data_IF_722202534747
#
_entry.id   IF_722202534747
#
_cell.length_a   1.000
_cell.length_b   1.000
_cell.length_c   1.000
_cell.angle_alpha   90.00
_cell.angle_beta   90.00
_cell.angle_gamma   90.00
#
_symmetry.space_group_name_H-M   'P 1'
#
loop_
_entity.id
_entity.type
_entity.pdbx_description
1 polymer ?
#
# COMPACT_ATOMS: atom_id res chain seq x y z
N UNK A 1 -16.73 -16.71 -5.40
CA UNK A 1 -17.24 -16.91 -6.83
C UNK A 1 -17.95 -15.53 -7.44
N UNK A 2 -17.52 -15.04 -7.84
CA UNK A 2 -18.13 -13.49 -8.98
C UNK A 2 -19.80 -13.15 -8.09
N UNK A 3 -21.13 -14.25 -8.56
CA UNK A 3 -22.03 -13.74 -7.65
C UNK A 3 -22.32 -13.72 -6.61
N UNK A 4 -21.38 -14.47 -5.94
CA UNK A 4 -21.40 -14.17 -4.18
C UNK A 4 -20.84 -13.01 -3.79
N UNK A 5 -19.76 -12.53 -4.48
CA UNK A 5 -19.25 -10.72 -4.09
C UNK A 5 -20.37 -10.13 -4.98
N UNK A 6 -20.36 -10.39 -6.16
CA UNK A 6 -21.92 -9.11 -6.67
C UNK A 6 -23.04 -8.99 -5.74
N UNK A 7 -23.43 -10.07 -4.97
CA UNK A 7 -24.65 -10.37 -4.06
C UNK A 7 -24.64 -9.33 -2.93
N UNK A 8 -22.96 -9.45 -2.16
CA UNK A 8 -22.48 -8.38 -1.21
C UNK A 8 -22.23 -7.20 -1.51
N UNK A 9 -21.65 -6.82 -2.75
CA UNK A 9 -21.53 -5.53 -2.71
C UNK A 9 -23.15 -5.23 -3.23
N UNK A 10 -24.34 -5.63 -4.06
CA UNK A 10 -25.14 -4.99 -3.67
C UNK A 10 -25.65 -4.80 -2.84
N UNK A 11 -26.13 -6.18 -1.84
CA UNK A 11 -26.77 -5.44 -0.25
C UNK A 11 -26.30 -4.80 0.19
N UNK A 12 -24.82 -4.42 0.32
CA UNK A 12 -24.05 -3.49 1.04
C UNK A 12 -24.62 -1.99 0.03
N UNK A 13 -24.52 -2.03 -0.82
CA UNK A 13 -25.27 -0.71 -1.68
C UNK A 13 -27.05 -0.47 -1.21
N UNK A 14 -27.59 -1.30 -0.71
CA UNK A 14 -29.25 -1.31 -0.54
C UNK A 14 -28.94 -1.14 1.11
N UNK A 15 -28.10 -1.41 2.06
CA UNK A 15 -28.07 -1.05 3.15
C UNK A 15 -27.65 0.12 3.61
N UNK A 16 -27.12 1.37 2.99
CA UNK A 16 -26.93 2.64 2.16
C UNK A 16 -25.09 2.83 2.66
N UNK A 17 -24.20 1.37 2.29
CA UNK A 17 -23.11 2.10 2.00
C UNK A 17 -22.85 2.60 0.50
N UNK A 18 -22.26 4.08 0.62
CA UNK A 18 -21.79 4.79 -0.19
C UNK A 18 -20.37 4.53 -0.76
N UNK A 19 -19.64 4.58 0.31
CA UNK A 19 -18.22 4.61 0.13
C UNK A 19 -17.53 3.08 0.43
N UNK A 20 -17.80 2.36 -1.18
CA UNK A 20 -17.42 0.86 -0.88
C UNK A 20 -15.56 0.94 -1.49
N UNK A 21 -15.19 -0.04 -1.25
CA UNK A 21 -13.84 -0.44 -1.74
C UNK A 21 -13.86 -1.63 -1.72
N UNK A 22 -12.97 -1.86 -3.57
CA UNK A 22 -13.39 -3.40 -4.29
C UNK A 22 -11.85 -3.62 -4.56
N UNK A 23 -11.31 -5.21 -3.64
CA UNK A 23 -9.85 -5.45 -4.00
C UNK A 23 -9.83 -5.94 -5.22
N UNK A 24 -8.60 -6.21 -5.93
CA UNK A 24 -8.41 -6.71 -7.24
C UNK A 24 -7.04 -7.41 -7.09
N UNK A 25 -6.64 -8.84 -7.26
CA UNK A 25 -5.43 -9.38 -7.08
C UNK A 25 -4.72 -9.66 -8.26
N UNK A 26 -3.44 -9.37 -8.65
CA UNK A 26 -2.98 -9.54 -9.58
C UNK A 26 -1.97 -10.72 -9.60
N UNK A 27 -0.85 -11.16 -10.17
CA UNK A 27 -0.09 -12.22 -10.38
C UNK A 27 -1.26 -13.97 -9.99
N UNK A 28 -2.13 -13.90 -10.00
CA UNK A 28 -2.74 -15.48 -9.81
C UNK A 28 -2.46 -16.19 -10.68
N UNK A 29 -2.03 -17.54 -10.22
CA UNK A 29 -1.17 -18.52 -10.78
C UNK A 29 -2.66 -19.00 -11.71
N UNK A 30 -1.85 -19.10 -13.25
CA UNK A 30 -3.19 -19.71 -14.27
C UNK A 30 -4.00 -18.60 -14.62
N UNK A 31 -3.87 -17.36 -13.87
CA UNK A 31 -4.70 -15.76 -14.79
C UNK A 31 -3.92 -15.56 -15.84
N UNK A 32 -5.07 -15.52 -16.75
CA UNK A 32 -4.93 -14.89 -18.36
C UNK A 32 -4.99 -13.31 -18.36
N UNK A 33 -4.48 -12.71 -19.03
CA UNK A 33 -4.99 -10.96 -19.22
C UNK A 33 -6.33 -10.95 -19.78
N UNK A 34 -6.80 -12.03 -20.59
CA UNK A 34 -8.19 -11.89 -20.22
C UNK A 34 -9.00 -11.85 -19.64
N UNK A 35 -8.74 -12.78 -18.37
CA UNK A 35 -9.33 -12.86 -17.22
C UNK A 35 -9.60 -11.30 -16.18
N UNK A 36 -8.07 -11.23 -16.25
CA UNK A 36 -7.92 -9.83 -15.65
C UNK A 36 -9.03 -8.72 -16.34
N UNK A 37 -8.98 -8.76 -17.68
CA UNK A 37 -9.92 -7.63 -18.29
C UNK A 37 -11.07 -7.51 -17.73
N UNK A 38 -11.61 -8.89 -18.15
CA UNK A 38 -13.25 -9.30 -17.29
C UNK A 38 -13.16 -8.89 -16.22
N UNK A 39 -11.76 -9.25 -15.54
CA UNK A 39 -12.45 -8.74 -13.75
C UNK A 39 -12.98 -7.43 -13.96
N UNK A 40 -11.44 -6.72 -14.35
CA UNK A 40 -11.62 -4.74 -14.18
C UNK A 40 -12.77 -4.39 -14.88
N UNK A 41 -13.43 -4.75 -16.11
CA UNK A 41 -14.47 -4.28 -16.71
C UNK A 41 -15.86 -4.84 -15.90
N UNK A 42 -16.15 -5.89 -15.21
CA UNK A 42 -17.09 -6.02 -13.96
C UNK A 42 -17.07 -5.16 -12.59
N UNK A 43 -15.89 -4.58 -12.40
CA UNK A 43 -15.40 -3.91 -11.34
C UNK A 43 -15.84 -2.54 -11.69
N UNK A 44 -15.53 -1.74 -12.78
CA UNK A 44 -15.32 -0.42 -12.81
C UNK A 44 -16.95 -0.21 -13.70
N UNK A 45 -18.01 -1.33 -13.82
CA UNK A 45 -19.46 -1.51 -14.28
C UNK A 45 -20.21 -1.26 -12.41
N UNK A 46 -19.57 -1.99 -11.11
CA UNK A 46 -20.00 -1.41 -10.34
C UNK A 46 -20.13 -0.18 -9.95
N UNK A 47 -18.80 0.60 -10.14
CA UNK A 47 -18.91 1.79 -10.09
C UNK A 47 -18.51 1.95 -8.74
N UNK A 48 -17.56 1.28 -7.57
CA UNK A 48 -16.99 1.57 -6.42
C UNK A 48 -16.06 2.78 -6.27
N UNK A 49 -15.47 3.52 -5.04
CA UNK A 49 -15.39 4.97 -4.69
C UNK A 49 -14.15 4.37 -4.89
N UNK A 50 -13.34 3.45 -4.51
CA UNK A 50 -12.15 2.88 -4.18
C UNK A 50 -11.58 1.74 -4.08
N UNK A 51 -10.45 1.40 -5.19
CA UNK A 51 -9.95 0.00 -6.10
C UNK A 51 -8.82 -0.07 -5.50
N UNK A 52 -8.66 -0.99 -4.43
CA UNK A 52 -7.63 -1.25 -4.43
C UNK A 52 -6.58 -2.92 -5.21
N UNK A 53 -5.95 -3.07 -5.69
CA UNK A 53 -4.62 -3.44 -6.76
C UNK A 53 -3.61 -3.83 -6.18
N UNK A 54 -3.49 -5.27 -5.80
CA UNK A 54 -2.69 -5.85 -5.15
C UNK A 54 -2.33 -7.31 -6.12
N UNK A 55 -0.34 -7.13 -6.16
CA UNK A 55 0.08 -8.62 -6.81
C UNK A 55 0.01 -9.76 -5.87
N UNK A 56 -0.16 -10.79 -5.90
CA UNK A 56 -0.11 -12.05 -5.39
C UNK A 56 1.50 -11.99 -4.45
N UNK A 57 1.39 -11.82 -2.77
CA UNK A 57 2.57 -12.56 -2.24
C UNK A 57 1.86 -14.13 -2.33
N UNK A 58 2.96 -14.95 -2.22
CA UNK A 58 3.14 -16.17 -1.27
C UNK A 58 3.55 -16.30 -0.13
N UNK A 59 3.03 -15.84 1.01
CA UNK A 59 3.07 -15.92 2.57
C UNK A 59 3.78 -17.40 2.94
N UNK A 60 4.71 -17.86 3.26
CA UNK A 60 5.28 -19.18 4.21
C UNK A 60 4.06 -19.59 4.65
N UNK A 61 4.34 -21.25 5.21
CA UNK A 61 3.59 -21.91 5.21
C UNK A 61 1.79 -21.96 4.95
N UNK A 62 1.80 -21.62 3.95
CA UNK A 62 0.34 -21.45 3.07
C UNK A 62 0.33 -22.62 2.45
N UNK A 63 -0.94 -23.35 1.91
CA UNK A 63 -1.15 -24.27 1.06
C UNK A 63 -0.99 -23.61 -0.75
N UNK A 64 -1.21 -22.58 -0.77
CA UNK A 64 -0.17 -22.01 -1.85
C UNK A 64 1.03 -21.88 -2.29
N UNK A 65 1.99 -21.89 -1.20
CA UNK A 65 3.20 -22.15 -1.07
C UNK A 65 3.93 -23.72 -1.46
N UNK A 66 3.29 -24.67 -0.76
CA UNK A 66 3.21 -25.61 -0.80
C UNK A 66 3.03 -26.21 -2.28
N UNK A 67 1.68 -26.04 -3.05
CA UNK A 67 1.06 -26.15 -3.98
C UNK A 67 2.55 -25.41 -5.34
N UNK A 68 2.97 -24.56 -4.80
CA UNK A 68 3.98 -23.90 -6.11
C UNK A 68 5.17 -24.65 -5.70
N UNK A 69 5.96 -25.13 -4.80
CA UNK A 69 6.88 -25.31 -4.05
C UNK A 69 7.08 -27.02 -4.73
N UNK A 70 5.73 -27.53 -5.22
CA UNK A 70 5.67 -28.76 -5.75
C UNK A 70 5.39 -28.81 -6.99
N UNK A 71 5.45 -27.91 -7.80
CA UNK A 71 5.41 -27.72 -9.15
C UNK A 71 3.66 -28.12 -9.80
N UNK A 72 3.00 -27.75 -8.87
CA UNK A 72 1.35 -28.25 -9.06
C UNK A 72 0.72 -26.71 -9.84
N UNK A 73 1.73 -25.70 -9.19
CA UNK A 73 0.94 -24.09 -9.84
C UNK A 73 2.14 -22.78 -9.80
N UNK A 74 2.52 -22.52 -10.89
CA UNK A 74 3.37 -21.76 -11.08
C UNK A 74 3.22 -20.42 -11.20
N UNK A 75 3.21 -19.60 -10.54
CA UNK A 75 3.37 -17.97 -10.54
C UNK A 75 3.93 -17.56 -11.74
N UNK A 76 3.00 -16.64 -12.59
CA UNK A 76 3.74 -15.53 -13.78
C UNK A 76 4.56 -14.91 -13.88
N UNK A 77 5.20 -15.14 -14.87
CA UNK A 77 6.93 -14.87 -15.12
C UNK A 77 6.49 -12.86 -14.25
N UNK A 78 7.94 -12.36 -14.08
CA UNK A 78 7.91 -10.91 -13.54
C UNK A 78 7.43 -9.78 -14.55
N UNK A 79 7.28 -10.18 -16.32
CA UNK A 79 6.69 -9.48 -17.35
C UNK A 79 5.55 -9.16 -17.79
N UNK A 80 5.13 -10.65 -17.08
CA UNK A 80 3.56 -10.44 -17.03
C UNK A 80 2.88 -9.63 -16.52
N UNK A 81 3.23 -10.05 -14.71
CA UNK A 81 2.64 -9.31 -13.44
C UNK A 81 2.51 -7.59 -13.66
N UNK A 82 4.18 -7.19 -14.89
CA UNK A 82 4.44 -6.24 -15.13
C UNK A 82 3.03 -5.77 -16.10
N UNK A 83 3.42 -6.25 -16.80
CA UNK A 83 1.61 -6.43 -18.21
C UNK A 83 0.56 -6.17 -17.25
N UNK A 84 0.23 -6.69 -16.38
CA UNK A 84 -1.10 -6.77 -15.87
C UNK A 84 -1.22 -5.22 -15.01
N UNK A 85 -0.02 -5.32 -14.12
CA UNK A 85 -0.17 -3.73 -13.43
C UNK A 85 -0.31 -2.64 -14.32
N UNK A 86 0.37 -2.41 -15.32
CA UNK A 86 0.59 -1.47 -16.14
C UNK A 86 -1.15 -1.66 -17.14
N UNK A 87 -1.58 -2.27 -17.51
CA UNK A 87 -3.12 -2.75 -17.82
C UNK A 87 -3.88 -2.21 -17.36
N UNK A 88 -4.02 -2.71 -15.72
CA UNK A 88 -4.79 -2.03 -14.75
C UNK A 88 -4.64 -0.79 -14.45
N UNK A 89 -3.50 -0.11 -14.29
CA UNK A 89 -3.24 1.13 -14.08
C UNK A 89 -3.79 2.03 -15.07
N UNK A 90 -3.53 1.78 -16.48
CA UNK A 90 -4.27 2.47 -17.41
C UNK A 90 -5.55 2.40 -17.59
N UNK A 91 -6.22 1.48 -17.45
CA UNK A 91 -7.61 0.81 -17.76
C UNK A 91 -8.38 2.02 -16.64
N UNK A 92 -7.99 1.75 -15.61
CA UNK A 92 -8.67 2.51 -14.62
C UNK A 92 -8.39 3.89 -14.11
N UNK A 93 -7.42 4.51 -14.59
CA UNK A 93 -6.80 5.84 -14.82
C UNK A 93 -8.27 6.25 -16.37
N UNK A 94 -8.10 5.80 -17.00
CA UNK A 94 -9.50 6.12 -18.52
C UNK A 94 -11.10 5.64 -17.72
N UNK A 95 -11.36 5.38 -17.10
CA UNK A 95 -12.48 5.31 -16.48
C UNK A 95 -12.97 6.04 -15.17
N UNK A 96 -11.82 6.67 -14.97
CA UNK A 96 -11.99 8.03 -13.76
C UNK A 96 -11.77 7.56 -12.36
N UNK A 97 -10.82 6.89 -12.35
CA UNK A 97 -10.09 6.34 -10.81
C UNK A 97 -8.54 7.29 -10.78
N UNK A 98 -8.47 7.52 -9.84
CA UNK A 98 -6.59 8.33 -10.05
C UNK A 98 -6.41 7.16 -9.03
N UNK A 99 -5.03 7.20 -9.55
CA UNK A 99 -3.97 5.98 -8.80
C UNK A 99 -3.41 7.13 -7.80
N UNK A 100 -3.29 7.37 -6.81
CA UNK A 100 -2.87 8.27 -6.15
C UNK A 100 -1.88 7.64 -4.73
N UNK A 101 -1.86 6.28 -5.00
CA UNK A 101 -0.45 5.53 -4.16
C UNK A 101 -0.46 4.30 -4.89
N UNK A 102 0.97 3.65 -5.02
CA UNK A 102 1.27 2.37 -5.75
C UNK A 102 0.31 1.40 -5.31
N UNK A 103 -0.53 1.22 -5.00
CA UNK A 103 -1.94 -0.40 -4.89
C UNK A 103 -3.11 0.51 -5.20
N UNK A 104 -3.75 1.90 -4.64
CA UNK A 104 -4.84 1.56 -4.38
C UNK A 104 -4.92 3.27 -5.70
N UNK A 105 -6.25 3.16 -6.22
CA UNK A 105 -7.46 4.12 -6.87
C UNK A 105 -8.37 4.56 -6.31
N UNK A 106 -8.68 5.56 -6.68
CA UNK A 106 -10.08 6.30 -6.06
C UNK A 106 -10.43 7.23 -7.21
N UNK A 107 -11.90 7.28 -7.37
CA UNK A 107 -12.50 8.64 -7.48
C UNK A 107 -11.98 9.90 -6.45
N UNK A 108 -12.38 11.28 -7.01
CA UNK A 108 -11.48 11.91 -6.52
C UNK A 108 -11.79 12.52 -4.67
N UNK A 109 -11.48 12.57 -4.07
CA UNK A 109 -12.10 12.63 -2.81
C UNK A 109 -12.20 11.30 -1.72
N UNK A 110 -12.21 10.17 -2.81
CA UNK A 110 -12.41 8.91 -2.27
C UNK A 110 -11.49 8.21 -1.56
N UNK A 111 -10.01 9.02 -1.76
CA UNK A 111 -8.69 8.21 -1.57
C UNK A 111 -8.96 7.81 0.13
N UNK A 112 -8.07 6.88 0.66
CA UNK A 112 -7.91 6.34 2.04
C UNK A 112 -6.99 6.96 2.64
N UNK A 113 -8.27 8.04 3.33
CA UNK A 113 -7.76 8.74 5.34
C UNK A 113 -6.68 7.90 5.66
N UNK A 114 -7.44 6.41 6.07
CA UNK A 114 -5.99 6.18 6.81
C UNK A 114 -5.18 5.30 6.23
N UNK A 115 -4.68 4.49 5.33
CA UNK A 115 -3.61 4.84 4.81
C UNK A 115 -2.88 5.88 4.02
N UNK A 116 -3.31 6.97 3.61
CA UNK A 116 -2.73 8.37 3.42
C UNK A 116 -2.32 8.69 4.89
N UNK A 117 -2.98 8.44 6.01
CA UNK A 117 -2.38 9.04 7.19
C UNK A 117 -1.09 7.99 7.30
N UNK A 118 -1.15 6.60 6.69
CA UNK A 118 -0.05 5.68 7.28
C UNK A 118 1.19 5.95 6.25
N UNK A 119 0.90 6.29 5.32
CA UNK A 119 1.91 6.72 4.31
C UNK A 119 2.85 7.98 4.54
N UNK A 120 1.89 9.23 5.38
CA UNK A 120 2.61 10.40 6.11
C UNK A 120 2.60 9.50 7.58
N UNK A 121 3.20 9.06 7.61
CA UNK A 121 3.75 8.49 9.05
C UNK A 121 3.16 9.56 10.02
N UNK A 122 2.00 9.43 10.43
CA UNK A 122 1.05 10.03 11.14
C UNK A 122 0.66 8.99 12.34
N UNK A 123 0.55 9.64 14.03
CA UNK A 123 0.40 8.55 14.36
C UNK A 123 -1.23 8.00 14.44
N UNK A 124 -1.39 6.94 14.66
CA UNK A 124 -2.69 6.18 14.96
C UNK A 124 -3.04 5.08 15.94
N UNK A 125 -4.38 4.91 16.75
CA UNK A 125 -4.28 3.47 17.48
C UNK A 125 -5.18 2.92 17.44
N UNK A 126 -4.74 1.30 17.44
CA UNK A 126 -5.21 0.18 17.21
C UNK A 126 -6.27 0.01 18.13
N UNK A 127 -7.58 -0.90 18.20
CA UNK A 127 -8.12 -0.79 18.80
C UNK A 127 -8.82 -2.71 18.42
N UNK A 128 -8.82 -3.45 20.02
CA UNK A 128 -9.17 -5.08 19.76
C UNK A 128 -7.64 -5.82 19.78
N UNK A 129 -7.95 -6.96 19.78
CA UNK A 129 -7.03 -7.86 20.29
C UNK A 129 -5.89 -7.95 19.01
N UNK A 130 -4.93 -7.55 18.74
CA UNK A 130 -2.91 -8.15 17.80
C UNK A 130 -3.15 -6.86 17.24
N UNK A 131 -4.12 -5.54 17.71
CA UNK A 131 -4.21 -4.39 16.71
C UNK A 131 -2.77 -3.86 16.92
N UNK A 132 -2.21 -3.05 16.17
CA UNK A 132 -0.99 -2.50 16.11
C UNK A 132 -1.37 -0.74 16.19
N UNK A 133 -0.06 -0.20 16.55
CA UNK A 133 -0.85 1.42 17.02
C UNK A 133 1.31 2.01 16.27
N UNK A 134 0.92 3.26 16.14
CA UNK A 134 1.69 3.78 16.04
C UNK A 134 2.01 5.40 16.74
N UNK A 135 2.28 6.00 18.00
CA UNK A 135 2.69 6.80 18.63
C UNK A 135 4.29 7.34 18.86
N UNK A 136 4.35 8.76 18.17
CA UNK A 136 5.20 9.47 17.97
C UNK A 136 6.45 8.39 18.18
N UNK A 137 6.97 7.47 17.03
CA UNK A 137 8.07 7.10 16.79
C UNK A 137 7.88 5.73 17.83
N UNK A 138 6.94 5.24 18.54
CA UNK A 138 6.88 4.41 18.89
C UNK A 138 5.69 3.34 18.47
N UNK A 139 6.20 1.99 17.90
CA UNK A 139 5.44 0.87 17.58
C UNK A 139 4.68 0.23 18.80
N UNK A 140 3.86 -0.41 18.81
CA UNK A 140 3.38 -1.62 19.44
C UNK A 140 1.54 -2.20 19.56
N UNK A 141 1.74 -3.38 19.90
CA UNK A 141 0.48 -3.90 19.50
C UNK A 141 0.00 -3.69 20.49
N UNK A 142 -1.70 -4.30 20.89
CA UNK A 142 -2.46 -4.73 21.78
C UNK A 142 -1.77 -6.81 21.40
N UNK A 143 -2.39 -7.10 23.20
CA UNK A 143 -2.26 -8.75 23.08
C UNK A 143 -3.05 -9.81 22.06
N UNK A 144 -2.76 -10.47 21.66
CA UNK A 144 -3.15 -11.50 20.72
C UNK A 144 -4.28 -12.65 21.39
N UNK A 145 -4.47 -12.54 22.94
CA UNK A 145 -5.36 -13.04 24.11
C UNK A 145 -6.17 -12.72 24.13
N UNK A 146 -7.49 -12.65 23.92
CA UNK A 146 -8.46 -12.54 23.87
C UNK A 146 -8.77 -12.04 25.71
N UNK A 147 -8.69 -13.28 26.25
CA UNK A 147 -8.73 -13.17 27.66
C UNK A 147 -8.17 -12.17 28.94
N UNK A 148 -6.57 -12.31 28.06
CA UNK A 148 -6.22 -11.25 28.69
C UNK A 148 -6.40 -9.62 28.22
N UNK A 149 -7.12 -9.43 27.07
CA UNK A 149 -7.17 -8.62 26.59
C UNK A 149 -8.97 -7.65 26.61
N UNK A 150 -9.32 -8.57 27.69
CA UNK A 150 -10.87 -8.21 28.76
C UNK A 150 -10.47 -7.88 30.37
N UNK A 151 -9.75 -8.77 30.86
CA UNK A 151 -9.04 -8.44 32.33
C UNK A 151 -8.07 -7.72 32.31
N UNK A 152 -7.00 -7.54 31.46
CA UNK A 152 -5.76 -6.34 32.06
C UNK A 152 -6.05 -4.97 31.49
N UNK A 153 -5.41 -3.83 31.97
CA UNK A 153 -5.20 -2.81 31.80
C UNK A 153 -5.00 -2.16 30.45
N UNK A 154 -4.85 -1.28 30.10
CA UNK A 154 -4.62 -0.75 28.48
C UNK A 154 -3.12 -0.31 28.45
N UNK A 155 -2.65 -0.63 29.33
CA UNK A 155 -0.85 -0.61 29.63
C UNK A 155 -0.13 -2.15 29.57
N UNK A 156 -1.08 -3.19 30.27
CA UNK A 156 -0.19 -4.36 30.63
C UNK A 156 -0.93 -5.18 29.39
N UNK A 157 -1.70 -4.67 28.64
CA UNK A 157 -2.10 -5.85 27.22
C UNK A 157 -1.34 -5.25 26.00
N UNK A 158 -0.05 -3.98 25.75
CA UNK A 158 0.79 -3.80 25.13
C UNK A 158 1.82 -4.16 25.18
N UNK A 159 2.47 -4.88 23.54
CA UNK A 159 3.99 -4.96 23.11
C UNK A 159 4.48 -3.65 22.86
N UNK A 160 5.26 -3.61 22.95
CA UNK A 160 6.29 -2.73 22.31
C UNK A 160 7.36 -3.52 21.37
N UNK A 161 7.39 -2.99 20.05
CA UNK A 161 7.94 -3.75 18.93
C UNK A 161 8.94 -2.46 18.95
N UNK A 162 8.57 -1.47 18.84
CA UNK A 162 10.05 -0.46 18.19
C UNK A 162 10.12 0.80 19.17
N UNK A 163 11.18 0.83 19.08
CA UNK A 163 11.13 2.95 19.37
C UNK A 163 11.95 3.27 18.56
N UNK A 164 11.84 4.55 18.12
CA UNK A 164 12.72 4.99 16.70
C UNK A 164 13.46 6.40 17.42
N UNK A 165 14.77 6.73 16.53
CA UNK A 165 15.02 7.54 17.56
C UNK A 165 14.78 8.94 15.95
N UNK A 166 15.34 10.22 15.42
CA UNK A 166 15.08 10.97 14.92
C UNK A 166 15.73 10.78 13.13
N UNK A 167 15.73 10.16 13.50
CA UNK A 167 17.00 9.20 12.30
C UNK A 167 15.99 8.30 11.35
N UNK A 168 15.54 7.20 11.95
CA UNK A 168 15.11 6.18 11.77
C UNK A 168 13.61 6.88 11.81
N UNK A 169 13.12 8.27 11.99
CA UNK A 169 11.69 8.39 11.63
C UNK A 169 11.79 8.75 10.21
N UNK A 170 12.81 10.10 9.92
CA UNK A 170 13.16 10.73 9.05
C UNK A 170 13.22 9.51 7.81
N UNK A 171 14.31 8.47 7.73
CA UNK A 171 14.05 7.38 6.96
C UNK A 171 12.81 6.73 6.50
N UNK A 172 11.94 6.29 7.31
CA UNK A 172 10.78 5.59 6.99
C UNK A 172 9.94 7.17 6.36
N UNK A 173 9.92 8.20 7.18
CA UNK A 173 9.17 9.04 6.22
C UNK A 173 9.19 9.08 4.75
N UNK A 174 10.65 9.06 4.21
CA UNK A 174 10.79 9.17 3.08
C UNK A 174 10.43 7.55 2.38
N UNK A 175 10.68 6.74 3.38
CA UNK A 175 10.15 5.21 2.41
C UNK A 175 8.92 4.93 2.40
N UNK A 176 8.36 5.41 3.41
CA UNK A 176 6.72 5.59 3.37
C UNK A 176 6.05 6.98 2.29
N UNK A 177 6.68 7.65 2.46
CA UNK A 177 5.90 8.97 1.78
C UNK A 177 5.92 8.86 -0.05
N UNK A 178 7.50 7.92 0.01
CA UNK A 178 7.55 7.00 -1.88
C UNK A 178 6.59 6.64 -2.42
N UNK A 179 6.10 5.65 -1.53
CA UNK A 179 4.44 5.08 -1.78
C UNK A 179 3.27 5.96 -2.68
N UNK A 180 3.38 6.85 -1.97
CA UNK A 180 2.19 7.78 -3.21
C UNK A 180 2.61 8.35 -3.97
N UNK A 181 1.96 8.69 -4.99
CA UNK A 181 2.01 9.16 -6.27
C UNK A 181 2.82 10.63 -6.60
N UNK A 182 1.98 11.65 -5.32
CA UNK A 182 3.00 13.33 -5.26
C UNK A 182 3.94 13.11 -4.55
N UNK A 183 4.64 11.80 -3.76
CA UNK A 183 5.70 11.64 -3.18
C UNK A 183 5.72 12.58 -2.07
N UNK A 184 7.24 12.65 -1.58
CA UNK A 184 7.75 13.54 -0.09
C UNK A 184 7.57 14.93 -0.49
N UNK A 185 6.66 15.84 0.21
CA UNK A 185 7.15 17.07 -0.02
C UNK A 185 8.62 17.46 0.91
N UNK A 186 8.80 18.51 -0.08
CA UNK A 186 10.21 18.68 0.92
C UNK A 186 9.90 19.63 2.03
N UNK A 187 8.79 20.72 2.05
CA UNK A 187 8.73 21.33 2.53
C UNK A 187 7.86 21.17 3.72
N UNK A 188 6.86 19.58 3.98
CA UNK A 188 6.50 19.26 4.74
C UNK A 188 7.76 18.48 5.33
N UNK A 189 8.48 17.76 5.24
CA UNK A 189 9.76 17.11 5.42
C UNK A 189 10.53 18.29 6.42
N UNK A 190 10.87 19.43 5.80
CA UNK A 190 11.02 20.15 6.47
C UNK A 190 10.88 20.48 7.87
N UNK A 191 9.28 20.65 7.57
CA UNK A 191 8.38 21.47 8.27
C UNK A 191 8.08 20.09 9.70
N UNK A 192 8.03 19.36 9.56
CA UNK A 192 8.25 18.16 10.20
C UNK A 192 9.73 17.71 11.67
N UNK A 193 10.66 18.15 10.71
CA UNK A 193 12.00 17.34 11.15
C UNK A 193 13.29 18.76 11.53
N UNK A 194 12.49 19.70 10.86
CA UNK A 194 13.66 20.83 10.63
C UNK A 194 15.00 21.01 10.11
N UNK A 195 15.34 19.66 9.04
CA UNK A 195 15.55 19.96 8.14
C UNK A 195 15.75 19.40 6.75
N UNK A 196 16.54 19.66 5.29
CA UNK A 196 16.21 19.77 4.65
C UNK A 196 16.42 18.16 4.10
N UNK A 197 15.88 17.21 2.92
CA UNK A 197 15.94 15.85 3.03
C UNK A 197 16.29 15.56 1.95
N UNK A 198 16.74 17.12 1.05
CA UNK A 198 18.25 17.08 -0.56
C UNK A 198 19.21 17.20 0.26
N UNK A 199 19.35 17.58 1.27
CA UNK A 199 21.11 17.39 2.13
C UNK A 199 21.32 16.08 2.95
N UNK A 200 20.15 15.98 3.37
CA UNK A 200 20.25 14.72 4.73
C UNK A 200 20.39 13.77 3.66
N UNK A 201 19.67 13.23 2.54
CA UNK A 201 19.67 12.10 1.88
C UNK A 201 20.50 12.29 0.48
N UNK A 202 21.17 12.79 0.49
CA UNK A 202 22.10 13.73 -0.46
C UNK A 202 22.44 12.62 -1.25
N UNK A 203 22.86 11.36 -0.84
CA UNK A 203 23.69 10.07 -1.67
C UNK A 203 22.71 9.31 -2.20
N UNK A 204 21.67 9.21 -1.64
CA UNK A 204 20.76 8.24 -1.65
C UNK A 204 19.92 8.69 -2.72
N UNK A 205 19.44 10.00 -2.68
CA UNK A 205 18.88 10.83 -3.46
C UNK A 205 19.56 11.17 -4.77
N UNK A 206 20.75 11.35 -5.03
CA UNK A 206 21.27 11.29 -6.24
C UNK A 206 21.86 9.99 -7.06
N UNK A 207 22.11 9.05 -6.25
CA UNK A 207 22.04 7.39 -6.88
C UNK A 207 20.35 7.01 -7.18
N UNK A 208 19.42 7.17 -6.65
CA UNK A 208 18.21 6.79 -7.15
C UNK A 208 17.72 7.83 -8.39
N UNK A 209 18.01 9.04 -8.77
CA UNK A 209 18.01 10.18 -9.71
C UNK A 209 19.04 9.49 -11.07
N UNK A 210 20.02 9.09 -10.64
CA UNK A 210 21.17 9.01 -12.14
C UNK A 210 20.59 7.59 -12.35
N UNK A 211 19.72 6.51 -11.53
CA UNK A 211 18.86 5.35 -12.20
C UNK A 211 17.89 5.74 -12.38
N UNK A 212 17.25 6.64 -12.66
CA UNK A 212 16.21 7.20 -13.23
C UNK A 212 14.62 6.56 -12.67
N UNK A 213 15.35 6.14 -11.54
CA UNK A 213 14.45 5.67 -10.38
C UNK A 213 12.99 6.56 -9.45
N UNK A 214 13.68 8.27 -9.32
CA UNK A 214 12.94 9.48 -8.74
C UNK A 214 13.07 10.31 -9.65
N UNK A 215 12.19 10.92 -9.60
CA UNK A 215 12.38 12.58 -9.43
C UNK A 215 12.17 13.62 -8.87
N UNK A 216 12.80 14.79 -8.83
CA UNK A 216 12.59 16.09 -7.79
C UNK A 216 12.64 17.16 -8.74
N UNK A 217 11.36 17.56 -8.57
CA UNK A 217 10.71 19.13 -8.78
C UNK A 217 11.54 19.93 -7.68
N UNK A 218 9.91 20.93 -8.18
CA UNK A 218 10.17 22.73 -7.31
C UNK A 218 10.13 22.07 -5.07
N UNK A 219 9.06 21.16 -5.18
CA UNK A 219 8.60 20.94 -3.87
C UNK A 219 8.66 19.22 -3.08
N UNK A 220 8.89 18.25 -4.26
CA UNK A 220 8.50 17.48 -4.40
C UNK A 220 9.56 16.61 -4.57
N UNK A 221 9.85 14.98 -3.92
CA UNK A 221 10.85 13.72 -4.36
C UNK A 221 9.79 12.52 -4.44
N UNK A 222 9.25 12.50 -5.65
CA UNK A 222 8.64 11.02 -6.47
C UNK A 222 9.13 10.00 -7.00
N UNK A 223 8.79 8.86 -7.26
CA UNK A 223 8.52 8.10 -8.34
C UNK A 223 8.53 8.14 -9.67
N UNK A 224 9.28 8.12 -10.74
CA UNK A 224 9.14 7.76 -12.24
C UNK A 224 8.69 6.51 -12.51
N UNK A 225 8.32 6.55 -13.33
CA UNK A 225 7.14 5.11 -13.64
C UNK A 225 8.14 3.79 -13.95
N UNK A 226 9.39 4.03 -14.05
CA UNK A 226 10.77 2.97 -14.13
C UNK A 226 10.50 2.39 -12.30
N UNK A 227 10.51 3.80 -11.43
CA UNK A 227 10.31 3.65 -10.10
C UNK A 227 9.52 3.01 -9.30
N UNK A 228 8.39 2.90 -10.27
CA UNK A 228 6.96 2.37 -9.43
C UNK A 228 7.24 1.32 -10.02
N UNK A 229 7.90 1.04 -10.61
CA UNK A 229 8.11 -0.87 -11.35
C UNK A 229 9.20 -1.47 -10.05
N UNK A 230 9.74 -0.97 -9.66
CA UNK A 230 11.01 -1.00 -9.06
C UNK A 230 11.29 -0.54 -7.16
N UNK A 231 10.32 -0.20 -6.88
CA UNK A 231 10.01 0.63 -6.33
C UNK A 231 10.46 0.16 -4.43
N UNK A 232 10.98 -1.05 -4.49
CA UNK A 232 11.10 -1.97 -3.60
C UNK A 232 12.92 -1.58 -3.67
N UNK A 233 13.27 -1.44 -4.36
CA UNK A 233 14.98 -0.83 -4.78
C UNK A 233 14.98 0.53 -4.27
N UNK A 234 14.01 1.42 -4.21
CA UNK A 234 13.90 2.80 -3.50
C UNK A 234 13.76 2.84 -2.32
N UNK A 235 12.98 1.90 -2.15
CA UNK A 235 12.51 2.23 -0.30
C UNK A 235 13.74 1.37 0.41
N UNK A 236 14.21 0.37 -0.17
CA UNK A 236 16.11 0.10 0.59
C UNK A 236 17.40 0.84 0.72
N UNK A 237 17.05 2.22 0.04
CA UNK A 237 18.17 3.47 0.20
C UNK A 237 17.89 4.15 1.55
N UNK A 238 16.38 4.11 2.25
CA UNK A 238 16.21 4.61 3.55
C UNK A 238 15.76 3.19 4.96
N UNK A 239 16.20 2.43 4.28
CA UNK A 239 16.10 1.47 5.49
C UNK A 239 17.37 1.60 6.60
#
# INVERSE_FOLDING_TARGET
NYNQFLDTYNLAKEVGFENINVDLMLGIPNQKIEDLKDSLEKIVNLKPKHISVYSLIVEEETPIEKMINSGKLKLPEEEEERNEYHYTKNYLELNGYKHYEISNFAIDSYESKHNTNCWKQKSYIGFGIAAHSYMNGVRYSNTTDLKQYLIKSSKEIKTIHEKQNKEDMQKEYMMLGLRMLDGVKISEFKAKFGENPIFLFRKELEKLVNEELIEIDLDNIKLTNKGLDLANLVWEEFV
#
